data_IF_813514171226
#
_entry.id   IF_813514171226
#
_cell.length_a   1.000
_cell.length_b   1.000
_cell.length_c   1.000
_cell.angle_alpha   90.00
_cell.angle_beta   90.00
_cell.angle_gamma   90.00
#
_symmetry.space_group_name_H-M   'P 1'
#
loop_
_entity.id
_entity.type
_entity.pdbx_description
1 polymer ?
#
# COMPACT_ATOMS: atom_id res chain seq x y z
N UNK A 1 7.48 -0.50 -28.45
CA UNK A 1 6.05 -1.22 -28.94
C UNK A 1 6.52 -1.84 -26.91
N UNK A 2 7.35 -2.81 -26.81
CA UNK A 2 7.37 -3.87 -25.69
C UNK A 2 6.73 -2.84 -24.42
N UNK A 3 6.65 -1.84 -23.95
CA UNK A 3 6.44 -1.05 -23.20
C UNK A 3 5.31 -1.06 -23.16
N UNK A 4 4.62 -0.66 -23.99
CA UNK A 4 2.76 -0.19 -24.42
C UNK A 4 1.98 -1.39 -24.16
N UNK A 5 2.93 -3.08 -24.43
CA UNK A 5 2.40 -4.08 -24.00
C UNK A 5 2.24 -4.77 -22.66
N UNK A 6 3.63 -4.50 -22.06
CA UNK A 6 3.64 -4.94 -20.55
C UNK A 6 3.27 -4.06 -20.12
N UNK A 7 2.82 -2.39 -20.03
CA UNK A 7 2.30 -1.99 -18.83
C UNK A 7 0.63 -2.44 -18.42
N UNK A 8 -0.11 -2.59 -19.70
CA UNK A 8 -1.17 -2.95 -19.61
C UNK A 8 -1.27 -4.09 -18.47
N UNK A 9 -0.55 -5.49 -19.01
CA UNK A 9 -0.80 -6.54 -18.38
C UNK A 9 0.23 -6.34 -16.77
N UNK A 10 1.18 -5.77 -16.38
CA UNK A 10 1.45 -5.45 -15.21
C UNK A 10 0.41 -4.41 -14.49
N UNK A 11 -0.65 -3.76 -15.05
CA UNK A 11 -1.21 -2.88 -14.38
C UNK A 11 -2.64 -3.93 -14.05
N UNK A 12 -3.13 -4.86 -14.85
CA UNK A 12 -3.61 -5.68 -14.70
C UNK A 12 -3.52 -7.05 -13.96
N UNK A 13 -2.49 -7.26 -13.23
CA UNK A 13 -1.59 -8.33 -12.61
C UNK A 13 -2.26 -8.58 -11.22
N UNK A 14 -3.19 -10.12 -10.66
CA UNK A 14 -3.09 -10.21 -9.61
C UNK A 14 -1.68 -11.10 -8.66
N UNK A 15 -1.45 -10.66 -7.63
CA UNK A 15 -0.58 -11.27 -7.12
C UNK A 15 -0.69 -13.01 -6.98
N UNK A 16 -0.20 -13.66 -6.75
CA UNK A 16 -0.30 -15.56 -6.33
C UNK A 16 0.07 -15.30 -4.86
N UNK A 17 -0.94 -16.13 -4.29
CA UNK A 17 -1.04 -16.54 -2.30
C UNK A 17 -1.15 -15.70 -1.28
N UNK A 18 -2.64 -15.26 -2.12
CA UNK A 18 -3.58 -14.23 -1.43
C UNK A 18 -4.18 -15.86 -0.47
N UNK A 19 -4.12 -15.67 0.51
CA UNK A 19 -5.16 -16.48 1.37
C UNK A 19 -6.35 -15.91 1.73
N UNK A 20 -6.97 -15.08 1.15
CA UNK A 20 -8.29 -14.80 1.48
C UNK A 20 -8.92 -13.44 0.91
N UNK A 21 -10.55 -13.64 0.26
CA UNK A 21 -10.94 -12.54 -0.51
C UNK A 21 -9.95 -11.04 -0.19
N UNK A 22 -10.16 -10.93 1.19
CA UNK A 22 -9.50 -9.27 1.84
C UNK A 22 -8.43 -9.26 1.46
N UNK A 23 -7.09 -10.20 1.38
CA UNK A 23 -5.49 -9.94 0.89
C UNK A 23 -5.68 -10.53 -0.76
N UNK A 24 -6.70 -10.33 -1.85
CA UNK A 24 -6.61 -10.91 -2.78
C UNK A 24 -6.95 -9.05 -3.35
N UNK A 25 -8.02 -8.60 -2.43
CA UNK A 25 -8.66 -7.22 -2.95
C UNK A 25 -7.71 -5.96 -2.88
N UNK A 26 -6.56 -6.18 -2.02
CA UNK A 26 -5.43 -4.93 -1.80
C UNK A 26 -4.55 -5.51 -3.23
N UNK A 27 -3.87 -6.22 -3.75
CA UNK A 27 -3.36 -6.49 -4.98
C UNK A 27 -3.12 -5.37 -5.93
N UNK A 28 -2.25 -4.66 -6.01
CA UNK A 28 -2.08 -3.29 -6.72
C UNK A 28 -0.28 -3.84 -7.63
N UNK A 29 -0.53 -3.75 -8.74
CA UNK A 29 0.67 -3.51 -9.95
C UNK A 29 0.67 -2.68 -10.99
N UNK A 30 1.59 -1.31 -10.31
CA UNK A 30 0.98 0.07 -10.70
C UNK A 30 2.60 0.58 -11.51
N UNK A 31 2.88 0.70 -12.75
CA UNK A 31 4.38 1.00 -13.50
C UNK A 31 3.64 2.97 -13.39
N UNK A 32 4.69 3.92 -12.65
CA UNK A 32 4.17 5.28 -12.34
C UNK A 32 5.14 5.84 -13.36
N UNK A 33 6.29 5.19 -13.81
CA UNK A 33 7.41 5.96 -14.50
C UNK A 33 7.55 4.88 -15.58
N UNK A 34 7.81 5.67 -17.16
CA UNK A 34 8.95 4.94 -18.17
C UNK A 34 9.36 6.15 -18.81
N UNK A 35 10.97 5.91 -19.10
CA UNK A 35 12.15 6.27 -19.57
C UNK A 35 12.36 5.25 -20.86
N UNK A 36 12.76 6.11 -21.95
CA UNK A 36 13.54 5.34 -22.32
C UNK A 36 14.83 6.43 -23.15
N UNK A 37 15.74 5.39 -23.97
CA UNK A 37 16.62 5.80 -24.31
C UNK A 37 17.57 4.74 -25.43
N UNK A 38 18.88 4.92 -25.44
CA UNK A 38 19.48 4.08 -26.71
C UNK A 38 20.32 3.06 -25.50
N UNK A 39 20.57 3.70 -24.32
CA UNK A 39 21.59 2.84 -23.34
C UNK A 39 21.26 3.48 -22.11
N UNK A 40 21.98 2.91 -21.01
CA UNK A 40 21.23 2.59 -19.39
C UNK A 40 21.71 4.52 -19.00
N UNK A 41 22.25 5.11 -19.53
CA UNK A 41 22.77 6.15 -19.14
C UNK A 41 21.50 7.44 -19.31
N UNK A 42 20.84 7.12 -20.14
CA UNK A 42 19.75 8.03 -20.22
C UNK A 42 20.25 9.10 -20.64
N UNK A 43 20.83 9.88 -22.27
CA UNK A 43 21.18 10.75 -23.16
C UNK A 43 20.10 11.48 -23.61
N UNK A 44 19.37 12.60 -22.30
CA UNK A 44 18.39 12.53 -22.76
C UNK A 44 18.38 14.32 -24.01
N UNK A 45 19.43 14.31 -23.82
CA UNK A 45 19.69 15.53 -25.36
C UNK A 45 19.99 15.06 -26.49
N UNK A 46 19.81 13.95 -27.05
CA UNK A 46 19.68 13.27 -28.48
C UNK A 46 18.46 12.40 -27.91
N UNK A 47 17.43 12.67 -28.59
CA UNK A 47 16.08 11.55 -28.63
C UNK A 47 16.15 10.66 -29.54
N UNK A 48 15.81 9.48 -28.96
CA UNK A 48 16.15 7.88 -29.62
C UNK A 48 15.45 8.35 -31.43
N UNK A 49 15.69 7.95 -31.92
CA UNK A 49 14.67 7.52 -33.41
C UNK A 49 14.01 6.04 -33.23
N UNK A 50 14.77 5.19 -32.79
CA UNK A 50 14.26 3.88 -31.71
C UNK A 50 14.70 3.64 -30.08
N UNK A 51 13.68 3.68 -29.23
CA UNK A 51 14.42 3.21 -27.86
C UNK A 51 14.72 1.89 -27.92
N UNK A 52 16.36 1.92 -27.93
CA UNK A 52 17.08 0.33 -27.25
C UNK A 52 16.73 -0.27 -25.95
N UNK A 53 16.49 0.73 -25.09
CA UNK A 53 16.49 0.13 -23.66
C UNK A 53 15.46 1.26 -22.78
N UNK A 54 14.93 0.52 -21.83
CA UNK A 54 13.79 1.15 -21.01
C UNK A 54 13.88 0.59 -19.78
N UNK A 55 13.68 1.95 -18.64
CA UNK A 55 13.36 1.59 -17.51
C UNK A 55 11.87 1.91 -16.82
N UNK A 56 11.06 0.78 -16.04
CA UNK A 56 10.06 1.29 -15.78
C UNK A 56 10.36 1.26 -14.25
N UNK A 57 9.22 2.19 -13.54
CA UNK A 57 9.62 1.96 -12.20
C UNK A 57 8.20 2.31 -12.22
N UNK A 58 7.79 1.74 -10.56
CA UNK A 58 6.29 1.43 -9.88
C UNK A 58 6.15 1.21 -8.55
N UNK A 59 4.69 0.40 -8.38
CA UNK A 59 4.98 0.07 -6.74
C UNK A 59 4.34 -1.03 -6.87
N UNK A 60 4.12 -2.28 -6.22
CA UNK A 60 3.44 -2.79 -6.16
C UNK A 60 3.21 -3.23 -4.54
N UNK A 61 1.56 -3.63 -4.57
CA UNK A 61 0.74 -3.19 -2.96
C UNK A 61 0.38 -5.03 -3.19
N UNK A 62 0.81 -6.18 -1.82
CA UNK A 62 0.22 -6.88 -1.66
C UNK A 62 0.26 -7.55 -0.08
N UNK A 63 -0.38 -8.51 0.05
CA UNK A 63 -0.96 -8.79 1.47
C UNK A 63 -0.07 -9.51 2.33
N UNK A 64 -1.04 -9.51 3.27
CA UNK A 64 0.55 -10.34 4.83
C UNK A 64 0.69 -11.66 4.16
N UNK A 65 -0.34 -12.13 3.71
CA UNK A 65 -0.05 -13.85 3.11
C UNK A 65 0.74 -14.21 2.19
N UNK A 66 1.50 -12.75 1.15
CA UNK A 66 2.00 -12.98 0.42
C UNK A 66 3.55 -12.30 0.73
N UNK A 67 4.79 -12.12 -0.11
CA UNK A 67 6.19 -11.96 -0.23
C UNK A 67 6.49 -10.94 -1.28
N UNK A 68 7.32 -10.42 -0.55
CA UNK A 68 8.60 -9.62 -1.82
C UNK A 68 8.54 -10.36 -2.92
N UNK A 69 9.35 -12.12 -2.58
CA UNK A 69 9.66 -12.69 -3.35
C UNK A 69 8.65 -13.45 -4.38
N UNK A 70 7.89 -13.50 -4.16
CA UNK A 70 6.53 -14.39 -4.69
C UNK A 70 5.91 -12.87 -5.54
N UNK A 71 5.86 -11.76 -5.06
CA UNK A 71 5.42 -10.56 -6.14
C UNK A 71 6.73 -10.30 -6.95
N UNK A 72 7.77 -10.53 -7.08
CA UNK A 72 9.11 -10.42 -7.89
C UNK A 72 9.31 -11.45 -9.17
N UNK A 73 8.15 -12.66 -8.67
CA UNK A 73 8.13 -14.07 -9.12
C UNK A 73 7.10 -13.93 -10.23
N UNK A 74 5.62 -13.38 -9.87
CA UNK A 74 4.39 -13.65 -10.66
C UNK A 74 5.07 -11.96 -11.75
N UNK A 75 5.98 -10.98 -11.41
CA UNK A 75 5.94 -10.09 -12.32
C UNK A 75 7.22 -10.61 -13.75
N UNK A 76 8.16 -11.49 -12.83
CA UNK A 76 9.52 -11.88 -13.82
C UNK A 76 7.94 -13.07 -14.69
N UNK A 77 7.34 -13.55 -14.21
CA UNK A 77 6.42 -14.26 -14.90
C UNK A 77 5.74 -13.48 -16.76
N UNK A 78 5.54 -12.56 -16.25
CA UNK A 78 4.60 -11.77 -17.36
C UNK A 78 6.28 -11.05 -18.42
N UNK A 79 7.25 -10.82 -17.56
CA UNK A 79 8.44 -10.89 -18.64
C UNK A 79 8.89 -11.82 -19.28
N UNK A 80 8.78 -12.78 -18.73
CA UNK A 80 8.93 -14.69 -19.45
C UNK A 80 8.32 -14.21 -20.23
N UNK A 81 6.97 -14.42 -20.49
CA UNK A 81 6.05 -14.12 -21.50
C UNK A 81 6.32 -13.08 -22.43
N UNK A 82 6.42 -11.72 -22.34
CA UNK A 82 6.86 -10.94 -23.20
C UNK A 82 8.29 -11.18 -23.95
N UNK A 83 9.45 -11.42 -23.34
CA UNK A 83 10.30 -12.26 -24.22
C UNK A 83 10.45 -13.41 -24.90
N UNK A 84 9.66 -14.31 -24.48
CA UNK A 84 9.17 -14.97 -25.73
C UNK A 84 8.28 -14.80 -27.12
N UNK A 85 7.61 -13.85 -26.90
CA UNK A 85 7.10 -13.15 -27.64
C UNK A 85 7.86 -11.99 -28.35
N UNK A 86 9.01 -11.68 -28.40
CA UNK A 86 9.55 -10.37 -28.66
C UNK A 86 11.18 -10.92 -28.20
N UNK A 87 11.93 -11.44 -29.57
CA UNK A 87 13.24 -11.90 -29.52
C UNK A 87 14.35 -10.89 -29.70
N UNK A 88 15.08 -11.14 -29.02
CA UNK A 88 16.00 -10.41 -28.37
C UNK A 88 15.68 -9.54 -27.76
N UNK A 89 14.29 -9.15 -26.93
CA UNK A 89 14.44 -8.44 -25.53
C UNK A 89 14.93 -9.01 -24.64
N UNK A 90 15.73 -8.45 -23.53
CA UNK A 90 16.06 -8.85 -21.97
C UNK A 90 14.95 -7.82 -21.56
N UNK A 91 15.16 -8.22 -20.15
CA UNK A 91 14.24 -7.67 -18.97
C UNK A 91 14.83 -8.16 -17.67
N UNK A 92 15.16 -7.90 -16.78
CA UNK A 92 15.06 -7.80 -14.95
C UNK A 92 14.06 -6.84 -14.01
N UNK A 93 13.68 -8.00 -12.91
CA UNK A 93 12.85 -7.04 -12.45
C UNK A 93 13.41 -7.22 -11.13
N UNK A 94 13.87 -6.32 -10.25
CA UNK A 94 14.50 -5.81 -9.23
C UNK A 94 13.33 -5.18 -8.20
N UNK A 95 13.29 -5.47 -6.60
CA UNK A 95 13.16 -4.14 -5.98
C UNK A 95 13.78 -2.62 -5.92
N UNK A 96 13.12 -1.75 -5.71
CA UNK A 96 13.94 -0.41 -6.06
C UNK A 96 15.34 -0.33 -4.51
N UNK A 97 15.98 -0.13 -5.28
CA UNK A 97 16.87 -0.20 -3.64
C UNK A 97 16.83 1.15 -3.10
N UNK A 98 16.24 2.18 -4.14
CA UNK A 98 15.41 3.59 -3.14
C UNK A 98 16.66 4.78 -4.20
N UNK A 99 17.12 4.21 -5.24
CA UNK A 99 17.62 5.63 -6.07
C UNK A 99 18.45 5.94 -5.55
N UNK A 100 18.40 7.86 -5.41
CA UNK A 100 19.08 9.35 -5.35
C UNK A 100 18.89 9.11 -4.01
N UNK A 101 17.62 8.72 -3.01
CA UNK A 101 17.30 8.24 -1.97
C UNK A 101 17.85 7.13 -1.09
N UNK A 102 18.47 6.75 -1.40
CA UNK A 102 19.44 5.85 -0.44
C UNK A 102 18.27 4.83 0.20
N UNK A 103 18.88 3.98 0.89
CA UNK A 103 18.15 2.58 1.27
C UNK A 103 16.89 2.95 2.15
N UNK A 104 15.20 2.63 1.45
CA UNK A 104 14.46 2.86 1.85
C UNK A 104 13.90 1.88 2.64
N UNK A 105 13.41 2.19 4.08
CA UNK A 105 13.06 1.04 4.76
C UNK A 105 12.30 0.11 4.50
N UNK A 106 11.72 -1.01 4.57
CA UNK A 106 10.74 -2.28 3.79
C UNK A 106 9.75 -1.59 4.94
N UNK A 107 8.14 -1.39 3.99
CA UNK A 107 6.65 -1.17 4.40
C UNK A 107 6.40 -2.02 4.31
N UNK A 108 6.14 -3.15 5.10
CA UNK A 108 5.78 -4.44 5.30
C UNK A 108 4.17 -4.10 5.10
N UNK A 109 3.40 -5.55 4.48
CA UNK A 109 2.10 -5.52 5.01
C UNK A 109 1.54 -6.18 6.15
N UNK A 110 0.55 -5.64 6.57
CA UNK A 110 -0.28 -5.26 8.18
C UNK A 110 -1.85 -5.99 8.80
N UNK A 111 -1.87 -6.65 9.04
CA UNK A 111 -2.97 -7.05 9.66
C UNK A 111 -3.23 -7.04 10.73
N UNK A 112 -4.17 -6.79 11.64
CA UNK A 112 -4.57 -6.93 13.07
C UNK A 112 -6.07 -7.98 13.14
N UNK A 113 -6.04 -9.13 14.08
CA UNK A 113 -7.37 -9.94 14.06
C UNK A 113 -8.55 -8.90 13.98
N UNK A 114 -9.47 -9.37 13.95
CA UNK A 114 -10.95 -8.25 13.82
C UNK A 114 -11.58 -8.68 15.60
N UNK A 115 -11.18 -9.49 16.29
CA UNK A 115 -11.32 -10.21 17.74
C UNK A 115 -10.21 -9.42 18.75
N UNK A 116 -8.92 -8.51 18.09
CA UNK A 116 -7.95 -7.86 18.57
C UNK A 116 -9.15 -6.77 19.87
N UNK A 117 -8.38 -6.44 21.05
CA UNK A 117 -8.69 -5.64 21.73
C UNK A 117 -9.25 -4.35 21.28
N UNK A 118 -7.56 -3.69 20.96
CA UNK A 118 -8.07 -2.07 20.11
C UNK A 118 -9.10 -2.15 18.97
N UNK A 119 -9.09 -3.50 17.94
CA UNK A 119 -10.55 -3.46 17.33
C UNK A 119 -11.47 -3.07 18.17
N UNK A 120 -11.85 -4.03 19.46
CA UNK A 120 -13.17 -3.57 20.16
C UNK A 120 -13.34 -2.27 20.09
N UNK A 121 -12.30 -1.67 21.17
CA UNK A 121 -12.26 -0.58 21.44
C UNK A 121 -12.47 0.78 20.23
N UNK A 122 -11.92 0.63 19.47
CA UNK A 122 -12.28 1.48 18.55
C UNK A 122 -13.21 1.51 17.57
N UNK A 123 -13.68 0.32 17.10
CA UNK A 123 -14.73 -0.06 16.85
C UNK A 123 -16.62 0.33 17.88
N UNK A 124 -16.13 0.14 19.40
CA UNK A 124 -17.52 0.93 20.03
C UNK A 124 -17.10 2.04 20.05
N UNK A 125 -16.30 2.69 19.99
CA UNK A 125 -15.92 4.30 20.48
C UNK A 125 -16.44 5.11 18.86
N UNK A 126 -16.17 4.28 17.88
CA UNK A 126 -16.08 4.79 16.26
C UNK A 126 -18.07 4.57 16.26
N UNK A 127 -18.74 3.69 16.50
CA UNK A 127 -20.19 3.36 17.07
C UNK A 127 -20.99 4.78 17.87
N UNK A 128 -20.29 4.94 19.07
CA UNK A 128 -21.10 5.50 19.43
C UNK A 128 -21.12 7.11 19.11
N UNK A 129 -20.03 7.51 18.31
CA UNK A 129 -19.84 8.98 18.09
C UNK A 129 -20.28 8.55 16.83
N UNK A 130 -20.22 8.34 15.81
CA UNK A 130 -20.84 8.31 14.54
C UNK A 130 -22.19 7.11 14.45
N UNK A 131 -22.75 6.76 15.33
CA UNK A 131 -24.13 5.90 15.32
C UNK A 131 -23.87 4.60 13.98
N UNK A 132 -22.66 4.39 13.18
CA UNK A 132 -22.93 3.58 12.57
C UNK A 132 -22.09 2.06 12.83
N UNK A 133 -21.76 1.25 12.56
CA UNK A 133 -20.44 0.23 12.40
C UNK A 133 -19.29 0.95 12.12
N UNK A 134 -18.08 1.17 12.51
CA UNK A 134 -16.41 0.96 11.80
C UNK A 134 -16.53 0.04 10.80
N UNK A 135 -15.78 0.56 9.38
CA UNK A 135 -15.62 -0.25 8.54
C UNK A 135 -14.35 -1.08 8.49
N UNK A 136 -13.95 -2.21 8.54
CA UNK A 136 -12.98 -3.34 9.06
C UNK A 136 -12.85 -3.94 7.57
N UNK A 137 -11.37 -4.32 8.00
CA UNK A 137 -10.39 -5.23 6.67
C UNK A 137 -9.63 -3.99 5.50
N UNK A 138 -9.73 -4.41 4.42
CA UNK A 138 -9.63 -4.20 3.50
C UNK A 138 -10.13 -2.73 2.82
N UNK A 139 -10.12 -1.53 3.49
CA UNK A 139 -10.86 -0.55 3.04
C UNK A 139 -10.39 0.42 1.86
N UNK A 140 -10.88 0.46 0.85
CA UNK A 140 -10.53 1.28 0.06
C UNK A 140 -10.66 2.93 0.27
N UNK A 141 -9.66 4.00 -0.06
CA UNK A 141 -8.92 3.50 -0.72
C UNK A 141 -7.17 3.18 0.31
N UNK A 142 -8.16 3.17 1.95
CA UNK A 142 -6.54 3.58 2.13
C UNK A 142 -6.15 1.88 2.57
N UNK A 143 -6.38 0.89 2.17
CA UNK A 143 -5.86 -0.58 2.26
C UNK A 143 -4.40 -0.29 1.03
N UNK A 144 -4.45 0.25 0.01
CA UNK A 144 -3.54 0.98 -0.58
C UNK A 144 -2.11 1.61 -0.23
N UNK A 145 -2.53 2.57 1.10
CA UNK A 145 -1.27 2.99 1.36
C UNK A 145 -0.60 2.14 2.54
N UNK A 146 0.73 3.27 2.30
CA UNK A 146 1.74 2.49 3.62
C UNK A 146 1.54 3.50 4.70
N UNK A 147 1.96 2.92 5.90
CA UNK A 147 1.28 3.45 7.61
C UNK A 147 2.72 2.84 8.11
N UNK A 148 3.00 4.18 9.14
CA UNK A 148 3.50 3.38 10.23
C UNK A 148 2.96 2.32 11.37
N UNK A 149 1.63 2.23 11.40
CA UNK A 149 0.95 1.08 12.16
C UNK A 149 1.75 -0.44 11.58
N UNK A 150 2.47 -0.60 10.76
CA UNK A 150 3.20 -2.02 9.97
C UNK A 150 4.45 -1.91 10.35
N UNK A 151 5.25 -1.00 10.77
CA UNK A 151 6.46 -1.00 11.44
C UNK A 151 5.74 -1.48 13.07
N UNK A 152 5.23 -0.57 13.86
CA UNK A 152 4.75 -0.81 15.23
C UNK A 152 4.71 -2.07 15.38
N UNK A 153 3.81 -3.05 14.63
CA UNK A 153 3.32 -4.52 14.63
C UNK A 153 4.54 -5.11 14.20
N UNK A 154 5.17 -4.92 13.29
CA UNK A 154 6.49 -5.95 13.11
C UNK A 154 7.57 -6.03 13.65
N UNK A 155 7.79 -4.23 14.24
CA UNK A 155 9.31 -4.31 15.01
C UNK A 155 9.22 -4.25 16.53
N UNK A 156 7.69 -3.36 17.13
CA UNK A 156 7.40 -3.58 18.04
C UNK A 156 6.70 -4.00 18.76
N UNK A 157 5.96 -5.11 18.18
CA UNK A 157 4.66 -6.32 18.33
C UNK A 157 3.70 -5.30 19.01
N UNK A 158 3.33 -3.85 18.48
CA UNK A 158 2.10 -3.16 19.13
C UNK A 158 1.41 -3.10 17.64
N UNK A 159 0.34 -3.79 18.07
CA UNK A 159 -0.99 -4.33 17.52
C UNK A 159 -1.64 -2.19 17.42
N UNK A 160 -1.74 -1.69 15.79
CA UNK A 160 -2.59 -0.14 15.95
C UNK A 160 -3.73 -0.37 14.60
N UNK A 161 -4.70 0.71 14.63
CA UNK A 161 -5.49 0.44 13.45
C UNK A 161 -5.30 1.52 12.64
N UNK A 162 -5.44 1.81 11.65
CA UNK A 162 -5.56 2.84 10.95
C UNK A 162 -7.09 3.29 10.73
N UNK A 163 -7.85 4.38 11.25
CA UNK A 163 -9.01 5.18 11.41
C UNK A 163 -8.92 6.12 11.36
N UNK A 164 -9.70 7.50 10.73
CA UNK A 164 -9.39 8.44 10.29
C UNK A 164 -10.00 9.04 9.48
N UNK A 165 -10.13 10.48 9.57
CA UNK A 165 -11.33 11.32 8.92
C UNK A 165 -10.95 11.32 6.97
N UNK A 166 -10.18 10.99 6.64
CA UNK A 166 -9.50 10.86 5.41
C UNK A 166 -10.78 10.25 4.56
N UNK A 167 -9.85 10.10 2.83
CA UNK A 167 -10.52 9.40 2.28
C UNK A 167 -11.05 10.44 1.00
N UNK A 168 -12.20 10.78 0.82
CA UNK A 168 -12.84 11.80 -0.35
C UNK A 168 -11.88 12.61 -0.86
N UNK A 169 -10.57 13.27 -0.52
CA UNK A 169 -9.63 13.92 -0.88
C UNK A 169 -7.70 13.12 -0.47
N UNK A 170 -7.96 12.41 -0.10
CA UNK A 170 -6.68 11.73 -0.03
C UNK A 170 -5.68 11.85 -1.18
N UNK A 171 -4.25 12.35 -1.07
CA UNK A 171 -3.52 12.12 -1.99
C UNK A 171 -4.13 13.30 -3.21
N UNK A 172 -4.60 14.07 -2.50
CA UNK A 172 -4.77 15.30 -4.13
C UNK A 172 -4.01 16.77 -3.53
N UNK A 173 -3.78 17.28 -4.61
CA UNK A 173 -2.62 18.31 -4.28
C UNK A 173 -3.58 19.24 -3.66
N UNK A 174 -4.95 19.19 -3.08
CA UNK A 174 -5.80 20.05 -1.67
C UNK A 174 -6.28 19.22 -1.46
N UNK A 175 -5.32 17.95 -0.82
CA UNK A 175 -5.74 17.31 0.50
C UNK A 175 -6.24 17.70 1.72
N UNK A 176 -7.54 17.43 1.84
CA UNK A 176 -8.40 18.20 2.68
C UNK A 176 -9.15 17.12 3.70
N UNK A 177 -10.17 17.56 4.75
CA UNK A 177 -11.07 16.49 5.45
C UNK A 177 -12.13 17.56 5.83
N UNK A 178 -13.02 16.60 6.05
CA UNK A 178 -14.72 17.90 6.08
C UNK A 178 -14.59 17.93 7.69
N UNK A 179 -14.95 19.42 8.33
CA UNK A 179 -14.50 19.45 9.35
C UNK A 179 -15.44 18.52 10.27
N UNK A 180 -16.83 17.87 10.35
CA UNK A 180 -17.96 17.53 10.87
C UNK A 180 -16.56 15.66 11.32
N UNK A 181 -16.21 15.61 9.57
CA UNK A 181 -15.32 14.14 10.46
C UNK A 181 -13.91 14.59 11.09
N UNK A 182 -13.17 15.30 11.02
CA UNK A 182 -12.18 15.43 11.51
C UNK A 182 -12.88 15.54 13.22
N UNK A 183 -13.86 16.49 13.66
CA UNK A 183 -14.20 16.56 14.91
C UNK A 183 -14.88 15.05 15.63
N UNK A 184 -15.46 14.58 14.48
CA UNK A 184 -15.50 12.63 15.08
C UNK A 184 -14.81 12.01 15.87
N UNK A 185 -13.59 12.42 14.51
CA UNK A 185 -12.60 11.43 15.14
C UNK A 185 -11.48 11.89 16.27
N UNK A 186 -11.35 13.48 16.54
CA UNK A 186 -11.17 13.51 17.79
C UNK A 186 -11.56 13.18 18.59
N UNK A 187 -12.94 13.22 18.89
CA UNK A 187 -13.82 12.12 19.43
C UNK A 187 -13.79 11.06 20.07
N UNK A 188 -13.45 9.93 18.57
CA UNK A 188 -13.10 8.97 18.97
C UNK A 188 -12.03 8.66 19.56
N UNK A 189 -10.73 8.97 19.03
CA UNK A 189 -9.34 9.13 19.42
C UNK A 189 -9.47 9.60 21.38
N UNK A 190 -10.41 10.66 21.73
CA UNK A 190 -10.05 10.76 23.05
C UNK A 190 -10.84 9.50 23.75
N UNK A 191 -11.97 8.71 23.22
CA UNK A 191 -12.74 8.30 23.63
C UNK A 191 -11.90 6.32 23.88
N UNK A 192 -11.38 5.90 22.87
CA UNK A 192 -10.08 5.21 22.73
C UNK A 192 -9.18 5.77 23.93
N UNK A 193 -8.44 6.73 23.93
CA UNK A 193 -7.32 6.79 25.29
C UNK A 193 -7.54 6.87 26.09
N UNK A 194 -9.06 7.32 26.97
CA UNK A 194 -9.98 6.89 27.93
C UNK A 194 -9.89 5.26 28.31
N UNK A 195 -10.07 4.72 27.14
CA UNK A 195 -10.67 3.03 27.42
C UNK A 195 -8.94 2.02 27.62
N UNK A 196 -8.16 2.73 27.16
CA UNK A 196 -6.60 2.21 26.75
C UNK A 196 -5.93 2.59 27.86
N UNK A 197 -5.73 3.84 28.19
CA UNK A 197 -4.77 4.45 29.10
C UNK A 197 -5.26 4.39 30.42
N UNK A 198 -6.62 4.65 30.35
CA UNK A 198 -7.62 4.86 31.42
C UNK A 198 -7.81 6.39 32.42
N UNK A 199 -8.24 6.63 32.54
CA UNK A 199 -8.24 7.48 34.15
C UNK A 199 -8.64 6.61 35.06
N UNK A 200 -7.69 5.60 35.82
CA UNK A 200 -8.29 5.16 36.98
C UNK A 200 -9.85 5.65 37.74
N UNK A 201 -10.86 5.46 37.61
CA UNK A 201 -11.38 5.68 38.58
C UNK A 201 -11.40 5.97 40.01
N UNK A 202 -10.76 6.71 40.37
CA UNK A 202 -10.89 7.38 42.01
C UNK A 202 -12.05 7.09 42.35
N UNK A 203 -12.81 6.22 42.31
CA UNK A 203 -14.37 6.23 43.03
C UNK A 203 -14.86 5.18 44.14
N UNK A 204 -13.99 4.67 44.64
CA UNK A 204 -14.38 3.49 46.00
C UNK A 204 -15.40 4.76 46.67
N UNK A 205 -16.57 4.53 47.40
CA UNK A 205 -17.38 5.13 48.27
C UNK A 205 -16.84 4.95 49.77
#
# INVERSE_FOLDING_TARGET
MAACRLIPQLNGLTFSGAANPDHLSVNRCNVGVVRGSLTPEFHDWRPPQIADYLRLAGTARYAPSQSEESVLRDIRSVLDELERAMPGLKSKVLRDPGGQAGPRPKMLPFEVPRDASIVGVISRAYQEVRGTPQPLGAVRPYCFYGTDAAHLLHRAHMQGIVCGPGGKYNTMPDEKVDVADYLDMIKVYMLCMLDVCGVSGGGEP
#
